data_IF_998727915506
#
_entry.id   IF_998727915506
#
_cell.length_a   1.000
_cell.length_b   1.000
_cell.length_c   1.000
_cell.angle_alpha   90.00
_cell.angle_beta   90.00
_cell.angle_gamma   90.00
#
_symmetry.space_group_name_H-M   'P 1'
#
loop_
_entity.id
_entity.type
_entity.pdbx_description
1 polymer ?
#
# COMPACT_ATOMS: atom_id res chain seq x y z
N UNK A 1 -24.98 -21.87 -13.71
CA UNK A 1 -24.73 -20.58 -13.80
C UNK A 1 -23.33 -20.43 -13.85
N UNK A 2 -22.68 -19.11 -15.37
CA UNK A 2 -21.78 -18.79 -15.87
C UNK A 2 -21.71 -17.29 -14.78
N UNK A 3 -20.89 -17.73 -13.82
CA UNK A 3 -20.44 -16.19 -13.41
C UNK A 3 -19.52 -15.27 -14.44
N UNK A 4 -20.49 -14.44 -15.37
CA UNK A 4 -19.15 -14.02 -15.96
C UNK A 4 -18.22 -13.12 -15.36
N UNK A 5 -16.91 -13.57 -15.83
CA UNK A 5 -15.80 -12.81 -15.70
C UNK A 5 -15.93 -11.63 -15.37
N UNK A 6 -15.42 -11.15 -14.11
CA UNK A 6 -15.79 -9.64 -13.46
C UNK A 6 -14.59 -8.73 -14.66
N UNK A 7 -13.79 -9.35 -14.70
CA UNK A 7 -12.19 -8.94 -15.88
C UNK A 7 -12.54 -10.09 -16.68
N UNK A 8 -11.67 -9.76 -17.92
CA UNK A 8 -11.51 -10.78 -18.83
C UNK A 8 -10.16 -11.54 -17.97
N UNK A 9 -10.42 -12.69 -19.09
CA UNK A 9 -8.98 -13.53 -18.26
C UNK A 9 -7.33 -12.70 -18.58
N UNK A 10 -7.29 -11.63 -19.45
CA UNK A 10 -6.00 -11.35 -20.16
C UNK A 10 -5.60 -10.35 -19.15
N UNK A 11 -6.83 -9.68 -19.18
CA UNK A 11 -6.60 -8.52 -17.96
C UNK A 11 -6.60 -8.92 -16.47
N UNK A 12 -6.66 -10.25 -16.13
CA UNK A 12 -6.04 -10.71 -14.42
C UNK A 12 -5.03 -11.46 -14.97
N UNK A 13 -4.87 -11.63 -15.80
CA UNK A 13 -2.79 -12.13 -16.14
C UNK A 13 -2.11 -10.92 -16.25
N UNK A 14 -2.30 -9.71 -16.75
CA UNK A 14 -1.56 -8.40 -16.42
C UNK A 14 -1.78 -8.00 -14.99
N UNK A 15 -3.02 -7.70 -14.21
CA UNK A 15 -2.60 -7.72 -12.87
C UNK A 15 -1.98 -8.00 -12.08
N UNK A 16 -2.23 -9.91 -12.28
CA UNK A 16 -1.53 -10.33 -11.48
C UNK A 16 0.27 -10.29 -11.64
N UNK A 17 0.94 -10.33 -12.82
CA UNK A 17 1.72 -9.80 -13.47
C UNK A 17 2.44 -8.98 -13.02
N UNK A 18 1.43 -7.82 -12.81
CA UNK A 18 1.58 -6.04 -12.17
C UNK A 18 1.70 -6.11 -10.82
N UNK A 19 1.21 -7.26 -10.53
CA UNK A 19 1.14 -7.04 -8.84
C UNK A 19 2.17 -8.28 -8.30
N UNK A 20 2.85 -9.24 -9.04
CA UNK A 20 4.21 -9.56 -8.49
C UNK A 20 5.47 -9.00 -8.43
N UNK A 21 5.14 -8.06 -10.00
CA UNK A 21 6.69 -6.96 -10.15
C UNK A 21 6.36 -6.13 -9.11
N UNK A 22 5.77 -5.58 -8.79
CA UNK A 22 5.43 -4.46 -7.64
C UNK A 22 5.82 -5.19 -6.75
N UNK A 23 5.05 -6.18 -6.01
CA UNK A 23 5.74 -6.75 -4.53
C UNK A 23 6.87 -6.81 -4.56
N UNK A 24 7.65 -7.61 -5.79
CA UNK A 24 9.33 -7.77 -5.70
C UNK A 24 10.13 -6.00 -5.39
N UNK A 25 9.57 -4.72 -6.39
CA UNK A 25 9.94 -3.51 -6.34
C UNK A 25 9.43 -3.15 -4.89
N UNK A 26 8.77 -3.27 -4.21
CA UNK A 26 8.33 -2.64 -2.62
C UNK A 26 9.66 -3.17 -1.65
N UNK A 27 10.48 -4.37 -1.89
CA UNK A 27 11.83 -4.58 -1.60
C UNK A 27 10.80 -5.93 -0.01
N UNK A 28 10.12 -6.93 -0.74
CA UNK A 28 8.83 -7.02 0.41
C UNK A 28 9.76 -8.32 1.33
N UNK A 29 11.65 -8.98 0.98
CA UNK A 29 11.98 -9.51 1.61
C UNK A 29 12.79 -8.43 2.65
N UNK A 30 12.81 -7.57 3.41
CA UNK A 30 12.94 -6.80 4.55
C UNK A 30 11.49 -7.45 5.58
N UNK A 31 10.18 -7.84 5.06
CA UNK A 31 8.95 -8.02 5.94
C UNK A 31 9.43 -9.17 6.47
N UNK A 32 9.71 -9.14 7.96
CA UNK A 32 9.93 -10.71 8.69
C UNK A 32 8.78 -10.95 9.22
N UNK A 33 7.84 -10.56 9.65
CA UNK A 33 6.72 -10.63 10.03
C UNK A 33 5.53 -11.16 8.97
N UNK A 34 5.25 -12.31 9.08
CA UNK A 34 4.66 -13.10 7.89
C UNK A 34 2.49 -12.68 8.60
N UNK A 35 2.15 -11.57 9.70
CA UNK A 35 0.93 -11.06 9.82
C UNK A 35 1.63 -9.68 8.55
N UNK A 36 2.36 -8.85 8.79
CA UNK A 36 2.61 -7.83 8.24
C UNK A 36 2.91 -8.05 6.31
N UNK A 37 3.25 -9.36 6.76
CA UNK A 37 3.59 -9.49 4.98
C UNK A 37 2.03 -9.67 4.48
N UNK A 38 0.81 -10.08 5.19
CA UNK A 38 -0.17 -10.53 4.57
C UNK A 38 -1.25 -9.32 4.28
N UNK A 39 -1.29 -8.04 5.28
CA UNK A 39 -1.90 -7.48 5.53
C UNK A 39 -1.12 -6.10 4.35
N UNK A 40 0.23 -6.15 3.92
CA UNK A 40 1.03 -5.46 3.19
C UNK A 40 0.90 -5.96 1.67
N UNK A 41 0.11 -6.93 1.54
CA UNK A 41 0.23 -7.43 -0.22
C UNK A 41 -1.87 -7.49 -0.32
N UNK A 42 -1.92 -7.80 0.91
CA UNK A 42 -3.25 -6.51 0.84
C UNK A 42 -3.71 -5.66 0.01
N UNK A 43 -3.27 -4.64 0.87
CA UNK A 43 -2.68 -3.00 -0.29
C UNK A 43 -2.70 -3.10 -0.94
N UNK A 44 -1.30 -3.64 -0.99
CA UNK A 44 -0.83 -3.38 -2.80
C UNK A 44 -1.85 -3.72 -3.66
N UNK A 45 -2.33 -5.10 -3.49
CA UNK A 45 -3.61 -5.73 -4.36
C UNK A 45 -4.43 -4.57 -4.49
N UNK A 46 -5.08 -3.85 -3.34
CA UNK A 46 -5.81 -2.77 -3.36
C UNK A 46 -5.97 -1.82 -4.59
N UNK A 47 -4.57 -0.93 -4.10
CA UNK A 47 -3.98 -0.41 -5.05
C UNK A 47 -3.56 -0.73 -6.56
N UNK A 48 -3.15 -1.46 -6.72
CA UNK A 48 -3.15 -1.86 -7.89
C UNK A 48 -4.73 -2.00 -9.45
N UNK A 49 -5.36 -2.62 -8.04
CA UNK A 49 -7.08 -2.54 -8.37
C UNK A 49 -7.36 -1.53 -8.55
N UNK A 50 -7.07 -0.69 -8.29
CA UNK A 50 -7.65 1.09 -8.05
C UNK A 50 -7.22 1.69 -9.08
N UNK A 51 -5.65 1.54 -9.28
CA UNK A 51 -5.10 2.32 -10.76
C UNK A 51 -6.35 1.52 -12.28
N UNK A 52 -6.14 -0.16 -11.97
CA UNK A 52 -6.99 -0.58 -13.50
C UNK A 52 -7.88 0.27 -13.53
N UNK A 53 -9.24 0.35 -11.99
CA UNK A 53 -10.13 1.15 -12.28
C UNK A 53 -10.44 2.45 -13.18
N UNK A 54 -9.41 3.31 -12.50
CA UNK A 54 -9.24 4.25 -13.18
C UNK A 54 -8.82 4.61 -15.00
N UNK A 55 -8.68 3.63 -15.69
CA UNK A 55 -8.32 3.36 -16.55
C UNK A 55 -7.32 2.91 -17.14
N UNK A 56 -6.16 2.72 -15.96
CA UNK A 56 -4.98 2.16 -16.06
C UNK A 56 -4.58 0.98 -16.90
N UNK A 57 -4.55 0.39 -17.64
CA UNK A 57 -4.19 -0.55 -18.42
C UNK A 57 -3.22 -0.91 -18.49
N UNK A 58 -1.89 -0.19 -18.82
CA UNK A 58 -0.99 -0.77 -19.33
C UNK A 58 0.21 -0.87 -18.17
N UNK A 59 1.00 -2.24 -18.06
CA UNK A 59 1.65 -2.79 -16.84
C UNK A 59 2.21 -2.00 -16.18
N UNK A 60 3.26 -1.51 -16.92
CA UNK A 60 4.21 -0.41 -16.40
C UNK A 60 3.92 0.55 -15.36
N UNK A 61 2.62 1.29 -15.92
CA UNK A 61 2.22 2.30 -15.16
C UNK A 61 1.30 2.01 -14.10
N UNK A 62 0.81 0.54 -14.07
CA UNK A 62 0.62 0.19 -12.87
C UNK A 62 1.16 -0.74 -11.95
N UNK A 63 2.35 -0.85 -12.44
CA UNK A 63 3.73 -1.33 -11.44
C UNK A 63 4.18 0.21 -10.94
N UNK A 64 4.41 1.08 -11.68
CA UNK A 64 5.05 2.05 -11.75
C UNK A 64 4.37 2.98 -9.99
N UNK A 65 2.82 2.95 -10.60
CA UNK A 65 1.99 3.62 -9.89
C UNK A 65 1.74 3.29 -8.52
N UNK A 66 1.94 1.97 -8.37
CA UNK A 66 1.52 1.06 -7.04
C UNK A 66 2.68 1.35 -6.52
N UNK A 67 3.80 1.27 -6.91
CA UNK A 67 4.80 0.91 -5.89
C UNK A 67 4.89 2.46 -5.30
N UNK A 68 4.55 3.79 -6.10
CA UNK A 68 5.01 4.96 -5.50
C UNK A 68 3.97 5.28 -4.81
N UNK A 69 2.43 4.73 -4.67
CA UNK A 69 1.33 4.80 -3.62
C UNK A 69 1.49 3.77 -2.55
N UNK A 70 2.26 2.73 -2.22
CA UNK A 70 2.70 1.84 -1.72
C UNK A 70 3.51 2.40 -0.47
N UNK A 71 4.88 3.29 -1.06
CA UNK A 71 5.92 4.18 -0.34
C UNK A 71 5.22 5.31 0.24
N UNK A 72 4.75 6.03 -0.35
CA UNK A 72 3.88 7.01 0.02
C UNK A 72 3.32 7.16 0.98
N UNK A 73 2.37 5.91 1.72
CA UNK A 73 1.67 6.39 2.88
C UNK A 73 2.81 5.52 3.80
N UNK A 74 3.78 5.14 3.34
CA UNK A 74 4.47 4.78 4.50
C UNK A 74 5.75 5.09 5.25
N UNK A 75 5.78 6.76 4.52
CA UNK A 75 6.27 8.26 4.92
C UNK A 75 4.61 9.11 5.89
N UNK A 76 3.72 9.07 5.66
CA UNK A 76 2.44 9.19 6.37
C UNK A 76 1.91 9.01 7.77
N UNK A 77 3.14 8.12 8.24
CA UNK A 77 2.87 7.43 9.56
C UNK A 77 3.22 8.68 10.90
N UNK A 78 2.03 8.96 11.21
CA UNK A 78 2.58 10.36 12.08
C UNK A 78 2.84 9.59 13.46
N UNK A 79 4.68 9.91 13.19
CA UNK A 79 5.24 9.55 14.16
C UNK A 79 4.88 9.74 15.78
N UNK A 80 4.14 8.82 16.76
CA UNK A 80 3.89 8.80 17.78
C UNK A 80 5.01 9.49 19.09
N UNK A 81 5.19 10.61 18.72
CA UNK A 81 6.29 11.25 19.58
C UNK A 81 6.43 13.07 19.56
N UNK A 82 5.30 13.32 19.54
CA UNK A 82 4.93 14.46 19.75
C UNK A 82 4.04 14.74 21.16
N UNK A 83 3.99 13.94 21.55
CA UNK A 83 3.10 14.37 23.28
C UNK A 83 3.90 15.37 23.54
N UNK A 84 4.38 16.62 23.55
CA UNK A 84 4.65 17.62 24.08
C UNK A 84 3.26 17.62 25.45
N UNK A 85 3.21 16.80 26.35
CA UNK A 85 2.81 17.29 27.49
C UNK A 85 3.49 18.58 27.78
N UNK A 86 2.66 19.43 27.85
CA UNK A 86 2.94 20.73 28.44
C UNK A 86 2.78 20.54 29.73
N UNK A 87 3.41 20.03 30.80
CA UNK A 87 3.90 20.18 32.43
C UNK A 87 4.36 21.45 32.58
N UNK A 88 2.65 22.36 32.02
CA UNK A 88 3.33 23.68 33.05
C UNK A 88 2.77 23.58 34.77
N UNK A 89 4.31 23.96 35.00
CA UNK A 89 4.84 24.19 36.20
C UNK A 89 3.99 24.70 37.09
N UNK A 90 3.32 24.49 37.32
CA UNK A 90 2.36 25.19 38.81
C UNK A 90 3.52 25.37 39.77
N UNK A 91 4.10 26.64 39.84
CA UNK A 91 5.36 27.21 40.50
C UNK A 91 4.19 28.47 41.38
N UNK A 92 3.37 28.29 42.72
CA UNK A 92 2.66 29.33 43.62
C UNK A 92 3.73 29.48 44.51
N UNK A 93 4.41 30.91 44.62
CA UNK A 93 4.61 31.02 46.21
C UNK A 93 6.15 31.87 46.03
N UNK A 94 6.20 32.78 45.88
CA UNK A 94 6.60 33.39 47.54
C UNK A 94 6.52 35.19 47.33
#
# INVERSE_FOLDING_TARGET
>A
MPLRSLVEPEEFAVLEAGFEEAWSAVGSDSISDPLMVSAQRERLAHIIIGLWKSGTSDRAALVSGAVQQFLAVAEDTPTPLDIRVDVTEDKQEH
#
